data_IF_288932857756
#
_entry.id   IF_288932857756
#
_cell.length_a   1.000
_cell.length_b   1.000
_cell.length_c   1.000
_cell.angle_alpha   90.00
_cell.angle_beta   90.00
_cell.angle_gamma   90.00
#
_symmetry.space_group_name_H-M   'P 1'
#
loop_
_entity.id
_entity.type
_entity.pdbx_description
1 polymer ?
#
# COMPACT_ATOMS: atom_id res chain seq x y z
N UNK A 1 -14.17 -33.66 -10.61
CA UNK A 1 -14.11 -32.84 -12.05
C UNK A 1 -14.04 -31.57 -11.55
N UNK A 2 -13.60 -30.36 -12.16
CA UNK A 2 -13.81 -28.93 -11.74
C UNK A 2 -14.63 -28.67 -12.87
N UNK A 3 -15.79 -28.03 -12.46
CA UNK A 3 -16.90 -27.56 -13.17
C UNK A 3 -16.60 -25.98 -14.14
N UNK A 4 -16.98 -26.42 -15.58
CA UNK A 4 -16.24 -25.11 -16.24
C UNK A 4 -16.89 -23.96 -15.79
N UNK A 5 -16.43 -22.77 -16.22
CA UNK A 5 -17.00 -21.54 -16.28
C UNK A 5 -18.55 -21.97 -16.81
N UNK A 6 -18.81 -22.40 -17.74
CA UNK A 6 -20.30 -22.38 -18.27
C UNK A 6 -21.16 -23.22 -17.67
N UNK A 7 -20.28 -24.31 -16.95
CA UNK A 7 -21.54 -25.53 -15.96
C UNK A 7 -21.73 -24.78 -14.80
N UNK A 8 -21.10 -23.56 -14.27
CA UNK A 8 -20.89 -22.93 -12.92
C UNK A 8 -22.09 -21.99 -13.60
N UNK A 9 -22.31 -21.16 -14.52
CA UNK A 9 -22.85 -20.04 -15.12
C UNK A 9 -24.26 -20.36 -15.19
N UNK A 10 -24.33 -21.63 -16.06
CA UNK A 10 -25.83 -22.25 -16.67
C UNK A 10 -26.56 -22.54 -14.88
N UNK A 11 -25.41 -23.18 -14.06
CA UNK A 11 -26.32 -23.05 -12.77
C UNK A 11 -26.88 -22.67 -12.46
N UNK A 12 -26.15 -21.16 -12.05
CA UNK A 12 -27.01 -19.96 -11.39
C UNK A 12 -28.11 -19.18 -12.26
N UNK A 13 -27.70 -19.35 -13.61
CA UNK A 13 -29.16 -19.16 -14.38
C UNK A 13 -30.05 -19.74 -14.12
N UNK A 14 -30.18 -20.79 -14.11
CA UNK A 14 -31.47 -21.90 -13.53
C UNK A 14 -31.65 -21.78 -12.09
N UNK A 15 -31.66 -21.14 -11.10
CA UNK A 15 -31.29 -20.90 -10.08
C UNK A 15 -32.21 -19.63 -9.94
N UNK A 16 -31.94 -18.86 -10.94
CA UNK A 16 -32.01 -17.41 -10.68
C UNK A 16 -33.61 -17.00 -11.52
N UNK A 17 -33.48 -18.06 -12.77
CA UNK A 17 -34.48 -17.49 -13.90
C UNK A 17 -34.65 -19.01 -14.45
N UNK A 18 -36.05 -18.79 -14.75
CA UNK A 18 -36.92 -19.74 -15.93
C UNK A 18 -36.57 -19.85 -17.15
N UNK A 19 -35.42 -19.83 -17.54
CA UNK A 19 -35.20 -19.52 -18.92
C UNK A 19 -35.12 -20.73 -19.59
N UNK A 20 -35.90 -20.42 -21.12
CA UNK A 20 -35.10 -22.19 -21.87
C UNK A 20 -33.96 -22.47 -21.82
N UNK A 21 -33.13 -23.78 -21.83
CA UNK A 21 -31.96 -24.14 -21.42
C UNK A 21 -31.60 -23.94 -22.98
N UNK A 22 -31.68 -23.77 -24.19
CA UNK A 22 -31.35 -23.78 -25.47
C UNK A 22 -30.64 -21.74 -25.48
N UNK A 23 -31.69 -21.10 -24.78
CA UNK A 23 -31.37 -19.42 -25.05
C UNK A 23 -30.31 -19.07 -23.56
N UNK A 24 -30.46 -20.18 -22.74
CA UNK A 24 -29.57 -19.55 -21.90
C UNK A 24 -27.96 -19.79 -21.89
N UNK A 25 -28.35 -20.89 -22.68
CA UNK A 25 -26.78 -21.41 -23.44
C UNK A 25 -26.23 -20.42 -24.09
N UNK A 26 -27.23 -20.46 -25.39
CA UNK A 26 -26.51 -19.17 -26.21
C UNK A 26 -26.38 -17.85 -25.72
N UNK A 27 -26.93 -17.40 -24.76
CA UNK A 27 -26.45 -16.20 -24.13
C UNK A 27 -25.58 -16.18 -23.70
N UNK A 28 -24.56 -17.06 -22.75
CA UNK A 28 -23.51 -17.74 -22.10
C UNK A 28 -22.67 -17.80 -23.00
N UNK A 29 -22.86 -18.60 -24.19
CA UNK A 29 -21.73 -18.41 -24.92
C UNK A 29 -21.07 -17.67 -25.77
N UNK A 30 -22.32 -16.16 -26.33
CA UNK A 30 -22.05 -15.05 -26.61
C UNK A 30 -21.15 -13.60 -25.51
N UNK A 31 -22.18 -13.97 -24.22
CA UNK A 31 -21.02 -13.26 -23.51
C UNK A 31 -20.02 -13.27 -23.23
N UNK A 32 -19.61 -14.66 -23.08
CA UNK A 32 -18.50 -15.35 -22.90
C UNK A 32 -17.02 -15.36 -23.76
N UNK A 33 -17.57 -15.11 -25.38
CA UNK A 33 -17.22 -14.89 -26.45
C UNK A 33 -16.52 -13.27 -26.55
N UNK A 34 -17.25 -12.84 -25.86
CA UNK A 34 -17.31 -10.98 -26.40
C UNK A 34 -16.74 -10.05 -25.08
N UNK A 35 -16.08 -10.38 -24.37
CA UNK A 35 -15.08 -9.99 -22.73
C UNK A 35 -16.59 -9.91 -22.17
N UNK A 36 -17.37 -10.78 -21.74
CA UNK A 36 -18.07 -11.08 -20.83
C UNK A 36 -19.51 -9.92 -20.69
N UNK A 37 -19.35 -9.53 -21.73
CA UNK A 37 -20.80 -8.52 -22.47
C UNK A 37 -21.46 -9.37 -23.70
N UNK A 38 -23.19 -8.89 -23.71
CA UNK A 38 -23.56 -8.94 -24.72
C UNK A 38 -23.39 -7.93 -25.91
N UNK A 39 -22.60 -8.14 -26.85
CA UNK A 39 -22.75 -7.24 -28.17
C UNK A 39 -24.57 -6.26 -28.15
N UNK A 40 -24.34 -5.11 -28.62
CA UNK A 40 -25.80 -4.13 -29.01
C UNK A 40 -26.27 -5.31 -30.39
N UNK A 41 -25.67 -5.70 -31.15
CA UNK A 41 -26.07 -6.34 -31.91
C UNK A 41 -27.26 -7.57 -31.78
N UNK A 42 -26.35 -8.53 -30.82
CA UNK A 42 -27.16 -9.68 -30.51
C UNK A 42 -27.88 -9.38 -29.61
N UNK A 43 -28.47 -8.19 -28.70
CA UNK A 43 -29.73 -7.71 -27.88
C UNK A 43 -30.74 -7.86 -28.48
N UNK A 44 -31.07 -7.55 -30.05
CA UNK A 44 -32.04 -8.03 -30.77
C UNK A 44 -32.50 -9.39 -30.86
N UNK A 45 -31.60 -10.68 -30.59
CA UNK A 45 -32.07 -11.81 -30.60
C UNK A 45 -32.53 -11.87 -29.02
N UNK A 46 -32.23 -11.14 -27.89
CA UNK A 46 -32.79 -11.10 -26.64
C UNK A 46 -33.43 -10.25 -26.18
N UNK A 47 -34.19 -9.58 -26.89
CA UNK A 47 -35.09 -8.81 -26.92
C UNK A 47 -36.25 -8.65 -25.51
N UNK A 48 -36.95 -9.82 -25.20
CA UNK A 48 -37.54 -10.88 -24.59
C UNK A 48 -37.11 -10.71 -23.10
N UNK A 49 -35.98 -10.23 -23.05
CA UNK A 49 -35.73 -10.40 -21.42
C UNK A 49 -35.11 -8.47 -21.49
N UNK A 50 -35.46 -8.29 -19.87
CA UNK A 50 -35.60 -7.17 -19.54
C UNK A 50 -34.25 -6.67 -19.71
N UNK A 51 -33.44 -5.35 -19.79
CA UNK A 51 -32.13 -5.33 -19.84
C UNK A 51 -31.73 -5.08 -18.29
N UNK A 52 -31.91 -5.29 -17.34
CA UNK A 52 -31.87 -5.49 -16.16
C UNK A 52 -31.47 -6.77 -15.94
N UNK A 53 -32.44 -7.76 -16.54
CA UNK A 53 -31.73 -9.33 -16.35
C UNK A 53 -30.62 -9.61 -17.07
N UNK A 54 -30.21 -9.26 -18.81
CA UNK A 54 -29.35 -9.12 -19.39
C UNK A 54 -28.24 -8.59 -18.62
N UNK A 55 -28.01 -7.88 -17.82
CA UNK A 55 -27.05 -7.25 -16.95
C UNK A 55 -26.92 -8.36 -15.81
N UNK A 56 -27.62 -8.72 -15.14
CA UNK A 56 -27.66 -9.92 -14.07
C UNK A 56 -26.85 -11.05 -15.07
N UNK A 57 -27.51 -11.48 -15.71
CA UNK A 57 -26.85 -12.69 -16.77
C UNK A 57 -25.21 -12.47 -16.80
N UNK A 58 -25.07 -11.13 -17.44
CA UNK A 58 -23.43 -10.84 -17.67
C UNK A 58 -22.56 -11.15 -16.86
N UNK A 59 -22.96 -10.54 -15.53
CA UNK A 59 -22.69 -10.46 -14.56
C UNK A 59 -22.37 -12.37 -14.20
N UNK A 60 -23.28 -13.00 -13.75
CA UNK A 60 -23.46 -14.51 -13.59
C UNK A 60 -22.23 -15.02 -14.13
N UNK A 61 -22.01 -15.14 -15.92
CA UNK A 61 -21.49 -15.70 -16.36
C UNK A 61 -20.06 -15.17 -16.42
N UNK A 62 -19.84 -13.89 -16.17
CA UNK A 62 -18.64 -13.43 -15.57
C UNK A 62 -18.30 -13.53 -14.41
N UNK A 63 -18.43 -14.07 -12.93
CA UNK A 63 -17.86 -14.53 -11.85
C UNK A 63 -18.14 -16.12 -11.87
N UNK A 64 -18.84 -16.56 -12.54
CA UNK A 64 -18.69 -18.33 -13.25
C UNK A 64 -17.24 -18.21 -13.84
N UNK A 65 -17.05 -17.74 -14.41
CA UNK A 65 -16.01 -17.81 -15.39
C UNK A 65 -14.06 -17.69 -14.51
N UNK A 66 -14.41 -16.52 -13.64
CA UNK A 66 -13.10 -16.11 -12.82
C UNK A 66 -13.38 -17.33 -11.69
N UNK A 67 -14.56 -17.86 -11.27
CA UNK A 67 -14.43 -19.03 -10.17
C UNK A 67 -13.73 -20.52 -10.61
N UNK A 68 -14.18 -20.16 -12.00
CA UNK A 68 -13.26 -21.75 -12.40
C UNK A 68 -12.56 -21.09 -13.15
N UNK A 69 -11.37 -20.06 -12.76
CA UNK A 69 -10.00 -20.03 -13.03
C UNK A 69 -9.66 -19.87 -14.94
N UNK A 70 -10.80 -19.21 -15.32
CA UNK A 70 -10.58 -18.90 -17.06
C UNK A 70 -10.34 -18.13 -17.10
N UNK A 71 -9.53 -17.75 -18.86
CA UNK A 71 -9.01 -16.66 -19.02
C UNK A 71 -9.59 -15.68 -19.53
N UNK A 72 -10.21 -14.76 -18.01
CA UNK A 72 -10.84 -13.28 -18.39
C UNK A 72 -9.72 -12.33 -17.95
N UNK A 73 -10.06 -11.69 -19.43
CA UNK A 73 -8.56 -10.73 -19.46
C UNK A 73 -8.38 -9.80 -18.62
N UNK A 74 -7.10 -9.60 -18.33
CA UNK A 74 -6.70 -8.46 -16.76
C UNK A 74 -7.58 -7.73 -15.94
N UNK A 75 -8.26 -6.79 -17.08
CA UNK A 75 -9.16 -5.47 -16.94
C UNK A 75 -10.46 -6.07 -16.45
N UNK A 76 -11.24 -7.32 -16.87
CA UNK A 76 -12.40 -7.66 -16.19
C UNK A 76 -12.19 -8.55 -15.21
N UNK A 77 -11.25 -9.25 -14.88
CA UNK A 77 -10.27 -9.82 -13.40
C UNK A 77 -10.45 -8.61 -12.77
N UNK A 78 -10.04 -7.37 -12.91
CA UNK A 78 -8.95 -6.03 -11.89
C UNK A 78 -10.63 -5.53 -11.75
N UNK A 79 -11.92 -5.48 -12.63
CA UNK A 79 -13.05 -4.53 -11.67
C UNK A 79 -14.16 -5.51 -11.34
N UNK A 80 -13.97 -7.09 -11.88
CA UNK A 80 -15.04 -7.95 -11.09
C UNK A 80 -13.99 -8.09 -9.21
N UNK A 81 -12.86 -8.06 -9.01
CA UNK A 81 -12.27 -7.74 -8.10
C UNK A 81 -12.52 -6.65 -7.52
N UNK A 82 -12.70 -5.36 -7.70
CA UNK A 82 -13.14 -4.28 -7.39
C UNK A 82 -14.47 -4.32 -6.64
N UNK A 83 -15.32 -4.79 -7.77
CA UNK A 83 -16.52 -4.70 -6.96
C UNK A 83 -17.35 -5.76 -6.28
N UNK A 84 -15.83 -6.59 -6.40
CA UNK A 84 -16.18 -7.96 -5.01
C UNK A 84 -15.65 -7.29 -3.52
N UNK A 85 -14.89 -6.73 -3.89
CA UNK A 85 -14.26 -5.25 -2.35
C UNK A 85 -15.19 -4.46 -2.48
N UNK A 86 -16.11 -3.72 -3.08
CA UNK A 86 -17.20 -2.68 -2.15
C UNK A 86 -18.35 -3.27 -2.01
N UNK A 87 -18.39 -4.79 -2.62
CA UNK A 87 -19.71 -5.12 -1.79
C UNK A 87 -19.17 -6.05 -0.39
N UNK A 88 -17.96 -6.50 0.08
CA UNK A 88 -17.68 -6.58 1.39
C UNK A 88 -17.80 -5.73 2.28
N UNK A 89 -17.57 -4.21 1.73
CA UNK A 89 -17.57 -2.98 2.20
C UNK A 89 -18.89 -2.66 2.96
N UNK A 90 -19.42 -2.97 1.68
CA UNK A 90 -21.11 -2.36 2.26
C UNK A 90 -21.85 -3.48 3.29
N UNK A 91 -21.35 -4.41 3.02
CA UNK A 91 -21.58 -5.63 4.02
C UNK A 91 -21.27 -5.45 5.56
N UNK A 92 -19.77 -4.69 5.35
CA UNK A 92 -19.65 -4.72 6.73
C UNK A 92 -20.31 -3.54 7.62
N UNK A 93 -20.78 -2.22 6.83
CA UNK A 93 -21.81 -1.52 7.27
C UNK A 93 -22.57 -2.14 7.58
N UNK A 94 -23.32 -2.84 7.11
CA UNK A 94 -24.78 -3.35 7.15
C UNK A 94 -24.58 -4.49 8.30
N UNK A 95 -23.24 -4.77 8.56
CA UNK A 95 -23.22 -5.26 9.84
C UNK A 95 -22.75 -4.93 10.86
N UNK A 96 -22.61 -3.52 10.82
CA UNK A 96 -22.21 -2.57 11.73
C UNK A 96 -21.09 -2.61 12.31
N UNK A 97 -19.90 -3.48 11.38
CA UNK A 97 -18.28 -3.35 11.58
C UNK A 97 -17.78 -2.22 10.93
N UNK A 98 -18.04 -1.04 10.30
CA UNK A 98 -18.03 0.10 9.78
C UNK A 98 -18.94 0.90 10.05
N UNK A 99 -18.49 2.36 11.18
CA UNK A 99 -19.46 2.89 11.72
C UNK A 99 -19.43 4.17 11.05
N UNK A 100 -20.94 5.17 10.97
CA UNK A 100 -20.37 6.17 10.72
C UNK A 100 -19.75 7.03 11.85
N UNK A 101 -19.00 8.32 11.44
CA UNK A 101 -18.15 9.24 12.64
C UNK A 101 -19.07 9.73 13.36
N UNK A 102 -20.13 10.06 13.61
CA UNK A 102 -21.01 10.06 14.30
C UNK A 102 -21.47 9.52 15.54
N UNK A 103 -21.81 8.04 14.98
CA UNK A 103 -21.71 6.88 15.89
C UNK A 103 -20.50 6.50 16.77
N UNK A 104 -19.64 6.32 15.79
CA UNK A 104 -18.53 6.24 16.35
C UNK A 104 -18.09 7.13 17.79
N UNK A 105 -18.30 8.44 17.50
CA UNK A 105 -18.25 9.24 18.11
C UNK A 105 -18.90 9.22 19.28
N UNK A 106 -20.18 8.84 19.53
CA UNK A 106 -21.39 9.00 20.40
C UNK A 106 -20.77 7.14 21.93
N UNK A 107 -20.51 5.86 20.90
CA UNK A 107 -19.71 4.69 21.72
C UNK A 107 -19.05 5.20 22.23
N UNK A 108 -17.88 6.06 22.03
CA UNK A 108 -16.33 6.62 23.02
C UNK A 108 -16.55 7.55 23.35
N UNK A 109 -17.50 8.36 23.52
CA UNK A 109 -17.85 9.09 24.69
C UNK A 109 -17.49 10.68 24.06
N UNK A 110 -16.39 10.67 22.76
CA UNK A 110 -16.07 11.74 22.44
C UNK A 110 -16.49 13.27 21.90
N UNK A 111 -15.98 14.22 21.92
CA UNK A 111 -15.98 15.29 20.66
C UNK A 111 -15.68 14.97 19.23
N UNK A 112 -16.56 15.82 18.61
CA UNK A 112 -15.87 15.83 17.46
C UNK A 112 -14.53 16.49 17.00
N UNK A 113 -14.13 17.51 17.91
CA UNK A 113 -12.75 18.24 17.59
C UNK A 113 -11.69 16.93 18.56
N UNK A 114 -12.13 16.26 19.20
CA UNK A 114 -11.31 14.86 19.72
C UNK A 114 -11.11 13.31 18.86
N UNK A 115 -12.04 13.71 17.92
CA UNK A 115 -12.50 12.41 16.79
C UNK A 115 -11.11 13.36 16.22
N UNK A 116 -10.88 14.03 15.64
CA UNK A 116 -10.46 14.73 14.79
C UNK A 116 -9.14 14.34 15.05
N UNK A 117 -8.50 14.89 16.19
CA UNK A 117 -7.26 14.84 17.04
C UNK A 117 -7.25 13.33 16.88
N UNK A 118 -7.72 12.51 17.31
CA UNK A 118 -7.50 10.94 16.78
C UNK A 118 -7.16 10.25 15.63
N UNK A 119 -7.96 10.71 14.27
CA UNK A 119 -7.78 10.39 12.72
C UNK A 119 -5.93 11.35 12.52
N UNK A 120 -6.01 12.41 12.97
CA UNK A 120 -4.96 13.03 12.32
C UNK A 120 -3.58 12.69 13.38
N UNK A 121 -3.35 11.86 14.32
CA UNK A 121 -2.77 11.11 15.35
C UNK A 121 -2.36 9.74 14.55
N UNK A 122 -3.20 9.23 14.02
CA UNK A 122 -3.22 7.89 13.79
C UNK A 122 -3.91 6.56 14.74
N UNK A 123 -4.06 7.53 16.15
CA UNK A 123 -4.90 6.50 17.21
C UNK A 123 -6.04 5.99 16.57
N UNK A 124 -6.88 6.17 15.75
CA UNK A 124 -8.11 5.74 15.16
C UNK A 124 -8.08 6.01 13.40
N UNK A 125 -8.62 4.90 12.69
CA UNK A 125 -8.46 5.39 11.16
C UNK A 125 -9.68 5.31 10.42
N UNK A 126 -10.04 5.62 9.21
CA UNK A 126 -11.20 5.30 8.30
C UNK A 126 -11.32 4.81 7.58
N UNK A 127 -12.03 3.47 6.78
CA UNK A 127 -12.45 3.10 5.80
C UNK A 127 -13.28 3.83 4.96
N UNK A 128 -12.96 3.54 3.89
CA UNK A 128 -13.54 4.52 2.14
C UNK A 128 -14.50 3.27 1.69
N UNK A 129 -16.08 3.77 1.49
CA UNK A 129 -17.00 2.74 1.28
C UNK A 129 -17.25 3.66 0.39
N UNK A 130 -17.56 3.60 -0.83
CA UNK A 130 -18.51 4.43 -1.43
C UNK A 130 -18.59 6.36 -1.75
N UNK A 131 -17.07 6.62 -1.41
CA UNK A 131 -16.62 7.96 -1.54
C UNK A 131 -16.71 8.41 0.29
N UNK A 132 -17.76 7.70 0.59
CA UNK A 132 -17.50 8.01 2.11
C UNK A 132 -16.68 7.39 3.29
N UNK A 133 -16.50 8.00 4.29
CA UNK A 133 -15.55 7.64 5.79
C UNK A 133 -15.99 6.76 6.42
N UNK A 134 -15.97 5.56 6.65
CA UNK A 134 -16.40 4.78 8.38
C UNK A 134 -15.03 4.43 9.02
N UNK A 135 -15.57 4.45 10.34
CA UNK A 135 -14.48 4.17 11.20
C UNK A 135 -14.54 2.37 11.89
N UNK A 136 -13.67 1.69 11.80
CA UNK A 136 -14.14 0.34 12.50
C UNK A 136 -14.38 0.08 13.37
N UNK A 137 -15.42 -0.58 13.98
CA UNK A 137 -16.22 -0.53 15.29
C UNK A 137 -15.65 -1.32 16.23
N UNK A 138 -14.37 -2.35 15.44
CA UNK A 138 -13.79 -2.70 17.21
C UNK A 138 -12.82 -1.83 18.03
N UNK A 139 -12.38 -0.50 16.88
CA UNK A 139 -11.81 0.82 17.74
C UNK A 139 -12.63 1.59 18.84
N UNK A 140 -13.94 0.90 18.51
CA UNK A 140 -14.59 1.57 20.09
C UNK A 140 -14.80 0.54 20.89
N UNK A 141 -14.91 -0.78 21.10
CA UNK A 141 -14.84 -1.78 21.90
C UNK A 141 -14.35 -1.82 23.48
N UNK A 142 -15.02 -1.56 24.01
CA UNK A 142 -15.21 -1.55 25.47
C UNK A 142 -14.28 -2.46 25.89
N UNK A 143 -14.22 -3.78 25.28
CA UNK A 143 -13.19 -4.67 26.19
C UNK A 143 -11.67 -4.40 25.88
N UNK A 144 -11.01 -3.47 25.24
CA UNK A 144 -9.89 -3.59 24.48
C UNK A 144 -9.27 -2.50 25.46
N UNK A 145 -8.03 -2.34 25.63
CA UNK A 145 -6.94 -1.76 26.46
C UNK A 145 -6.74 -0.30 25.27
N UNK A 146 -7.44 0.69 25.24
CA UNK A 146 -7.65 1.79 24.25
C UNK A 146 -6.45 2.31 23.98
N UNK A 147 -5.65 3.05 24.93
CA UNK A 147 -4.54 3.07 25.19
C UNK A 147 -3.48 2.56 24.41
N UNK A 148 -3.24 1.50 24.82
CA UNK A 148 -2.36 0.11 23.76
C UNK A 148 -3.26 -0.04 22.38
N UNK A 149 -4.49 0.34 22.15
CA UNK A 149 -4.67 0.40 21.04
C UNK A 149 -4.25 1.11 20.22
N UNK A 150 -4.42 2.25 20.77
CA UNK A 150 -4.23 3.68 19.48
C UNK A 150 -2.51 3.20 19.09
N UNK A 151 -1.88 3.15 20.66
CA UNK A 151 -0.37 3.16 20.05
C UNK A 151 -0.12 1.63 19.36
N UNK A 152 -1.31 1.38 19.07
CA UNK A 152 -0.62 0.29 17.98
C UNK A 152 -1.11 0.70 16.79
N UNK A 153 -2.00 1.43 16.02
CA UNK A 153 -2.90 1.57 15.24
C UNK A 153 -1.89 3.10 14.89
N UNK A 154 -0.95 3.69 15.45
CA UNK A 154 -0.26 4.55 15.28
C UNK A 154 1.29 3.84 14.57
N UNK A 155 1.30 2.62 14.76
CA UNK A 155 2.62 2.04 15.01
C UNK A 155 2.34 1.66 13.27
N UNK A 156 1.43 1.10 13.14
CA UNK A 156 0.51 0.61 11.52
C UNK A 156 0.21 1.40 10.93
N UNK A 157 0.42 2.79 10.66
CA UNK A 157 -0.16 4.25 9.98
C UNK A 157 0.59 3.80 8.36
N UNK A 158 1.51 3.47 8.73
CA UNK A 158 2.14 3.36 7.07
C UNK A 158 1.70 2.08 6.16
N UNK A 159 0.64 1.47 6.28
CA UNK A 159 -0.16 0.22 5.77
C UNK A 159 -1.80 1.30 5.51
N UNK A 160 -2.21 0.15 4.09
CA UNK A 160 -3.63 0.79 4.22
C UNK A 160 -4.83 0.99 4.87
N UNK A 161 -5.77 1.23 5.01
CA UNK A 161 -6.55 1.17 6.35
C UNK A 161 -6.94 -0.01 6.51
N UNK A 162 -7.98 -0.98 4.82
CA UNK A 162 -7.73 -2.11 4.84
C UNK A 162 -6.80 -3.49 5.68
N UNK A 163 -5.61 -3.02 5.58
CA UNK A 163 -4.81 -3.61 5.98
C UNK A 163 -4.25 -3.35 7.52
N UNK A 164 -4.30 -2.54 7.53
CA UNK A 164 -4.71 -2.13 9.40
C UNK A 164 -5.43 -2.97 10.01
N UNK A 165 -6.72 -3.25 9.73
CA UNK A 165 -7.86 -3.79 10.35
C UNK A 165 -7.54 -5.05 9.88
N UNK A 166 -7.40 -5.99 9.19
CA UNK A 166 -6.69 -7.16 9.12
C UNK A 166 -5.81 -7.33 10.04
N UNK A 167 -4.52 -6.47 10.18
CA UNK A 167 -3.71 -7.02 10.85
C UNK A 167 -4.00 -6.90 12.70
N UNK A 168 -4.95 -5.95 13.20
CA UNK A 168 -5.91 -5.93 14.23
C UNK A 168 -6.68 -7.40 14.13
N UNK A 169 -7.54 -7.61 13.59
CA UNK A 169 -8.77 -8.58 13.78
C UNK A 169 -8.04 -10.03 13.61
N UNK A 170 -7.63 -9.94 12.45
CA UNK A 170 -6.71 -11.54 11.96
C UNK A 170 -5.74 -12.58 12.95
N UNK A 171 -5.74 -13.44 12.90
CA UNK A 171 -5.02 -14.33 13.58
C UNK A 171 -3.14 -14.27 13.04
N UNK A 172 -1.91 -14.27 13.63
CA UNK A 172 -0.30 -13.81 13.37
C UNK A 172 0.23 -15.04 13.44
N UNK A 173 0.53 -15.49 12.70
CA UNK A 173 1.64 -16.99 12.74
C UNK A 173 2.83 -16.05 13.67
N UNK A 174 3.32 -14.79 13.29
CA UNK A 174 4.40 -14.19 14.45
C UNK A 174 4.12 -13.86 15.22
N UNK A 175 2.59 -13.87 16.01
CA UNK A 175 1.85 -14.07 17.12
C UNK A 175 1.78 -15.66 17.54
N UNK A 176 2.38 -16.42 17.17
CA UNK A 176 1.98 -17.98 17.96
C UNK A 176 0.42 -17.89 17.30
N UNK A 177 0.24 -17.23 16.39
CA UNK A 177 -1.29 -17.75 15.65
C UNK A 177 -2.33 -16.86 16.87
N UNK A 178 -2.11 -15.73 17.71
CA UNK A 178 -2.91 -15.29 18.64
C UNK A 178 -3.38 -13.85 17.02
N UNK A 179 -4.14 -12.91 17.64
CA UNK A 179 -4.60 -12.05 17.53
C UNK A 179 -4.44 -10.61 18.06
N UNK A 180 -3.74 -9.67 17.85
CA UNK A 180 -3.21 -8.73 18.56
C UNK A 180 -4.08 -8.09 19.55
N UNK A 181 -5.37 -8.17 19.00
CA UNK A 181 -6.27 -7.07 19.96
C UNK A 181 -6.30 -7.91 21.47
N UNK A 182 -6.19 -9.25 21.38
CA UNK A 182 -6.07 -10.01 22.29
C UNK A 182 -4.45 -9.95 22.96
N UNK A 183 -4.04 -9.49 22.72
CA UNK A 183 -2.50 -9.44 22.97
C UNK A 183 -2.51 -7.88 24.12
N UNK A 184 -3.78 -7.10 24.09
CA UNK A 184 -3.18 -5.90 24.58
C UNK A 184 -3.22 -5.63 26.20
N UNK A 185 -3.94 -6.67 26.68
CA UNK A 185 -3.13 -6.41 28.26
C UNK A 185 -2.57 -7.00 29.07
N UNK A 186 -1.44 -7.98 28.69
CA UNK A 186 -0.61 -8.01 28.86
C UNK A 186 0.68 -7.52 28.83
N UNK A 187 1.24 -6.77 29.48
CA UNK A 187 2.68 -6.15 29.20
C UNK A 187 3.93 -6.88 28.21
N UNK A 188 4.29 -8.22 28.35
CA UNK A 188 4.80 -8.98 27.59
C UNK A 188 4.18 -9.21 26.40
N UNK A 189 2.96 -9.35 26.39
CA UNK A 189 2.47 -9.44 25.52
C UNK A 189 2.36 -8.05 23.94
N UNK A 190 1.88 -7.01 24.80
CA UNK A 190 1.65 -6.05 24.50
C UNK A 190 3.00 -5.57 23.20
N UNK A 191 4.00 -5.65 24.59
CA UNK A 191 6.04 -5.71 23.84
C UNK A 191 6.04 -6.35 22.53
N UNK A 192 5.40 -7.47 22.59
CA UNK A 192 5.39 -8.79 21.72
C UNK A 192 4.76 -7.78 20.46
N UNK A 193 3.45 -7.39 20.54
CA UNK A 193 2.82 -6.66 19.12
C UNK A 193 3.59 -5.70 18.93
N UNK A 194 4.25 -4.71 19.91
CA UNK A 194 4.84 -3.41 19.04
C UNK A 194 5.65 -3.63 18.55
N UNK A 195 6.42 -5.12 18.92
CA UNK A 195 7.62 -5.14 17.50
C UNK A 195 6.91 -5.65 16.10
N UNK A 196 6.53 -6.56 16.30
CA UNK A 196 5.73 -7.39 15.25
C UNK A 196 4.99 -6.18 13.93
N UNK A 197 4.13 -5.32 15.10
CA UNK A 197 3.70 -3.95 14.15
C UNK A 197 4.37 -3.65 13.82
N UNK A 198 5.53 -2.87 14.36
CA UNK A 198 7.02 -2.12 13.69
C UNK A 198 7.18 -3.01 12.55
N UNK A 199 7.62 -4.07 12.64
CA UNK A 199 8.25 -4.94 11.42
C UNK A 199 7.02 -5.05 10.06
N UNK A 200 6.00 -5.19 10.76
CA UNK A 200 5.04 -5.45 9.92
C UNK A 200 4.77 -4.14 8.63
N UNK A 201 4.49 -3.04 9.55
CA UNK A 201 4.19 -1.71 9.34
C UNK A 201 5.69 -1.20 8.25
N UNK A 202 6.71 -1.50 8.71
CA UNK A 202 7.97 -1.66 7.74
C UNK A 202 7.43 -2.08 6.39
N UNK A 203 7.19 -2.63 6.15
CA UNK A 203 7.26 -3.60 4.52
C UNK A 203 5.95 -2.68 3.83
N UNK A 204 5.25 -1.63 4.88
CA UNK A 204 4.44 -0.64 3.35
C UNK A 204 5.26 0.60 2.85
N UNK A 205 6.50 0.76 3.49
CA UNK A 205 7.27 1.60 3.02
C UNK A 205 8.70 1.60 2.49
N UNK A 206 9.26 1.69 1.70
CA UNK A 206 10.21 1.73 1.18
C UNK A 206 11.03 3.17 1.16
N UNK A 207 12.49 3.25 1.52
CA UNK A 207 13.57 4.29 1.27
C UNK A 207 14.04 4.22 0.27
N UNK A 208 14.26 4.70 -0.72
CA UNK A 208 15.11 4.65 -1.79
C UNK A 208 15.91 6.02 -1.84
N UNK A 209 17.50 5.34 -1.91
CA UNK A 209 18.41 6.40 -2.48
C UNK A 209 19.23 6.21 -3.83
N UNK A 210 18.98 7.62 -4.36
CA UNK A 210 19.81 7.09 -6.11
C UNK A 210 21.11 7.85 -5.65
N UNK A 211 21.44 7.83 -6.39
CA UNK A 211 22.97 8.14 -6.79
C UNK A 211 23.35 8.45 -8.54
N UNK A 212 23.60 10.03 -8.95
CA UNK A 212 23.65 10.65 -10.28
C UNK A 212 24.73 11.43 -10.84
N UNK A 213 25.99 10.97 -11.36
CA UNK A 213 26.62 11.86 -11.73
C UNK A 213 26.11 13.23 -12.04
N UNK A 214 27.01 14.26 -11.77
CA UNK A 214 27.17 15.65 -11.50
C UNK A 214 26.25 16.24 -10.71
N UNK A 215 26.05 17.54 -11.00
CA UNK A 215 25.26 18.40 -10.01
C UNK A 215 24.07 18.67 -10.17
N UNK A 216 23.08 17.91 -9.88
CA UNK A 216 21.41 17.93 -9.90
C UNK A 216 20.68 18.50 -8.79
N UNK A 217 19.56 19.31 -8.93
CA UNK A 217 18.67 19.83 -8.11
C UNK A 217 17.21 19.14 -8.10
N UNK A 218 17.47 18.62 -8.89
CA UNK A 218 16.24 17.72 -8.95
C UNK A 218 16.15 16.57 -9.84
N UNK A 219 15.68 15.06 -9.43
CA UNK A 219 16.19 13.90 -9.99
C UNK A 219 15.89 14.00 -11.47
N UNK A 220 17.21 13.58 -11.95
CA UNK A 220 16.77 13.30 -13.68
C UNK A 220 15.79 12.44 -14.31
N UNK A 221 14.83 13.02 -15.40
CA UNK A 221 14.24 11.46 -16.04
C UNK A 221 14.96 10.98 -17.10
N UNK A 222 15.81 11.41 -17.68
CA UNK A 222 16.38 10.94 -19.15
C UNK A 222 17.52 10.26 -18.79
N UNK A 223 18.24 10.12 -17.34
CA UNK A 223 19.69 9.47 -17.33
C UNK A 223 19.57 8.19 -16.42
N UNK A 224 20.04 6.97 -16.10
CA UNK A 224 20.25 6.28 -15.70
C UNK A 224 20.64 6.51 -14.19
N UNK A 225 20.18 6.32 -13.46
CA UNK A 225 21.23 6.72 -11.53
C UNK A 225 22.56 5.80 -11.87
N UNK A 226 23.24 6.01 -11.29
CA UNK A 226 24.83 5.50 -10.93
C UNK A 226 24.73 4.51 -10.36
N UNK A 227 24.03 4.57 -8.86
CA UNK A 227 23.70 3.58 -8.04
C UNK A 227 22.00 3.92 -7.42
N UNK A 228 21.43 2.78 -7.04
CA UNK A 228 20.37 2.58 -6.45
C UNK A 228 20.00 1.81 -5.49
N UNK A 229 20.17 2.21 -3.84
CA UNK A 229 19.93 1.14 -2.81
C UNK A 229 18.71 1.61 -2.34
N UNK A 230 17.67 0.93 -1.56
CA UNK A 230 16.23 0.99 -1.09
C UNK A 230 16.59 -0.38 0.07
N UNK A 231 15.65 -0.12 0.86
CA UNK A 231 15.22 -0.73 1.82
C UNK A 231 13.84 -0.32 2.55
N UNK A 232 13.40 -1.66 3.23
CA UNK A 232 11.72 -1.36 3.30
C UNK A 232 11.95 -0.95 5.06
N UNK A 233 11.34 0.33 5.25
CA UNK A 233 11.25 0.91 6.33
C UNK A 233 10.45 1.65 7.16
N UNK A 234 10.01 1.71 8.08
CA UNK A 234 8.60 3.25 8.52
C UNK A 234 9.22 4.58 8.24
N UNK A 235 8.41 4.68 7.50
CA UNK A 235 8.50 6.80 7.16
C UNK A 235 8.58 7.37 7.90
N UNK A 236 8.42 7.03 9.61
CA UNK A 236 8.48 7.97 11.08
C UNK A 236 9.79 7.93 11.59
N UNK A 237 10.92 7.22 10.56
CA UNK A 237 12.29 7.11 11.39
C UNK A 237 12.84 8.85 10.49
N UNK A 238 13.71 8.76 11.35
CA UNK A 238 14.13 10.15 10.65
C UNK A 238 14.78 10.05 9.15
N UNK A 239 14.91 10.84 8.40
CA UNK A 239 15.29 10.64 6.50
C UNK A 239 16.72 9.77 6.94
N UNK A 240 17.74 10.59 7.85
CA UNK A 240 18.58 10.25 7.58
C UNK A 240 19.28 8.81 8.41
N UNK A 241 18.43 8.51 9.40
CA UNK A 241 18.39 6.65 9.72
C UNK A 241 17.91 6.27 8.67
N UNK A 242 17.19 6.27 7.99
CA UNK A 242 16.03 5.53 6.43
C UNK A 242 17.51 5.30 5.45
N UNK A 243 18.27 6.65 5.01
CA UNK A 243 19.51 6.77 3.77
C UNK A 243 20.07 6.19 4.26
N UNK A 244 20.63 5.81 5.62
CA UNK A 244 21.83 5.11 5.98
C UNK A 244 21.21 3.38 6.09
N UNK A 245 20.68 2.85 6.93
CA UNK A 245 19.58 1.69 6.43
C UNK A 245 19.68 1.59 4.84
N UNK A 246 19.53 2.31 4.33
CA UNK A 246 19.30 2.00 2.73
C UNK A 246 20.56 1.60 2.06
N UNK A 247 21.30 2.44 2.16
CA UNK A 247 23.13 2.32 1.80
C UNK A 247 23.54 1.44 2.41
N UNK A 248 23.23 0.84 3.90
CA UNK A 248 24.05 -0.06 4.67
C UNK A 248 23.74 -1.40 4.56
N UNK A 249 22.59 -1.53 4.86
CA UNK A 249 21.61 -2.82 4.35
C UNK A 249 21.62 -3.52 2.96
N UNK A 250 22.73 -4.09 2.57
CA UNK A 250 23.02 -5.00 1.50
C UNK A 250 21.82 -5.88 1.32
N UNK A 251 21.64 -5.86 0.10
CA UNK A 251 20.27 -6.43 -0.73
C UNK A 251 19.48 -6.15 -1.22
N UNK A 252 19.55 -4.58 -1.54
CA UNK A 252 18.55 -4.44 -2.86
C UNK A 252 19.72 -2.83 -3.03
N UNK A 253 20.61 -3.21 -4.03
CA UNK A 253 21.43 -2.82 -4.32
C UNK A 253 21.80 -2.50 -5.77
N UNK A 254 21.82 -1.80 -6.78
CA UNK A 254 22.25 -1.76 -8.34
C UNK A 254 23.20 -0.26 -8.51
N UNK A 255 24.27 -0.65 -9.48
CA UNK A 255 24.49 -2.06 -10.07
C UNK A 255 25.74 -2.51 -8.65
N UNK A 256 26.02 -4.05 -8.63
CA UNK A 256 26.89 -4.29 -7.34
C UNK A 256 28.65 -4.51 -8.07
N UNK A 257 28.93 -4.13 -9.18
CA UNK A 257 30.36 -3.84 -10.04
C UNK A 257 30.99 -3.03 -8.88
N UNK A 258 32.43 -2.71 -9.26
CA UNK A 258 33.19 -1.89 -8.94
C UNK A 258 33.18 -0.74 -8.89
N UNK A 259 32.72 0.32 -7.77
CA UNK A 259 31.99 1.83 -8.23
C UNK A 259 33.71 2.20 -8.62
N UNK A 260 33.54 3.53 -9.44
CA UNK A 260 34.43 4.21 -9.83
C UNK A 260 34.55 5.26 -8.98
N UNK A 261 35.64 5.77 -9.16
CA UNK A 261 35.86 7.76 -8.05
C UNK A 261 34.75 8.57 -9.27
N UNK A 262 34.17 9.33 -8.76
CA UNK A 262 33.23 10.11 -9.49
C UNK A 262 33.15 11.43 -8.51
N UNK A 263 33.93 12.67 -9.00
CA UNK A 263 34.19 13.85 -8.12
C UNK A 263 32.78 14.72 -7.72
N UNK A 264 32.20 14.30 -8.20
CA UNK A 264 30.86 15.67 -8.40
C UNK A 264 29.83 14.45 -8.67
N UNK A 265 29.10 14.07 -7.51
CA UNK A 265 27.59 13.76 -7.71
C UNK A 265 26.05 14.44 -6.96
N UNK A 266 25.28 13.69 -6.86
CA UNK A 266 24.16 14.34 -6.13
C UNK A 266 23.10 12.88 -5.71
N UNK A 267 22.97 13.23 -4.39
CA UNK A 267 22.12 12.44 -4.01
C UNK A 267 21.13 12.16 -3.96
N UNK A 268 20.07 11.66 -3.97
CA UNK A 268 18.01 11.57 -3.85
C UNK A 268 17.73 10.59 -2.98
N UNK A 269 17.04 11.19 -1.48
CA UNK A 269 16.26 10.55 -1.03
C UNK A 269 14.76 10.52 -1.36
N UNK A 270 14.39 9.26 -1.49
CA UNK A 270 12.81 9.12 -1.88
C UNK A 270 11.90 8.39 -0.66
N UNK A 271 10.75 8.68 -0.41
CA UNK A 271 9.49 7.42 0.29
C UNK A 271 8.74 7.05 -0.77
N UNK A 272 8.45 5.66 -1.13
CA UNK A 272 7.50 4.75 -1.92
C UNK A 272 6.67 4.10 -1.07
N UNK A 273 5.22 4.75 -1.13
CA UNK A 273 4.64 3.80 -0.04
C UNK A 273 4.15 2.78 -1.25
N UNK A 274 3.82 1.12 -0.82
CA UNK A 274 3.18 -0.03 -1.31
C UNK A 274 1.65 0.64 -2.18
N UNK A 275 2.44 0.17 -3.40
CA UNK A 275 1.02 0.95 -4.26
C UNK A 275 1.01 1.73 -4.95
N UNK A 276 2.26 2.75 -4.15
CA UNK A 276 2.40 4.79 -5.10
C UNK A 276 3.05 4.43 -6.35
N UNK A 277 2.43 4.82 -7.41
CA UNK A 277 3.28 4.79 -8.45
C UNK A 277 4.24 5.66 -8.69
N UNK A 278 4.61 7.17 -7.78
CA UNK A 278 5.33 8.05 -8.07
C UNK A 278 5.90 8.29 -6.43
N UNK A 279 7.71 7.82 -6.22
CA UNK A 279 7.73 7.80 -5.19
C UNK A 279 7.89 9.78 -4.66
N UNK A 280 7.48 9.90 -3.33
CA UNK A 280 7.68 11.19 -3.08
C UNK A 280 8.74 11.35 -2.36
N UNK A 281 9.40 12.81 -3.09
CA UNK A 281 10.74 13.02 -2.83
C UNK A 281 10.84 13.90 -1.65
N UNK A 282 11.95 13.82 -0.93
CA UNK A 282 12.51 13.81 0.38
C UNK A 282 13.75 14.66 0.66
N UNK A 283 14.55 14.85 -0.10
CA UNK A 283 15.72 15.29 0.11
C UNK A 283 16.48 15.29 -0.97
N UNK A 284 17.20 16.07 -1.67
CA UNK A 284 18.70 15.82 -2.18
C UNK A 284 19.58 16.74 -2.04
N UNK A 285 20.99 15.81 -2.00
CA UNK A 285 22.52 16.65 -1.34
C UNK A 285 23.39 16.27 -2.62
N UNK A 286 23.87 17.80 -3.02
CA UNK A 286 24.74 17.86 -3.71
C UNK A 286 26.38 17.37 -3.50
N UNK A 287 27.48 16.58 -4.20
CA UNK A 287 28.21 16.52 -3.42
C UNK A 287 29.50 16.73 -4.47
N UNK A 288 30.34 17.33 -3.69
CA UNK A 288 31.87 17.81 -4.60
C UNK A 288 32.66 17.37 -3.54
N UNK A 289 33.94 16.37 -4.25
CA UNK A 289 35.15 16.09 -3.74
C UNK A 289 36.22 16.98 -3.80
N UNK A 290 37.38 17.54 -3.25
CA UNK A 290 38.13 18.36 -4.16
C UNK A 290 39.77 17.58 -3.18
N UNK A 291 39.95 16.56 -3.22
CA UNK A 291 41.09 16.22 -3.15
C UNK A 291 41.07 15.60 -1.87
N UNK A 292 41.02 15.83 -0.34
CA UNK A 292 40.57 14.58 0.82
C UNK A 292 39.63 15.85 2.01
N UNK A 293 38.81 16.76 0.60
CA UNK A 293 37.61 17.64 1.36
C UNK A 293 36.40 16.95 0.72
N UNK A 294 35.32 17.29 1.29
CA UNK A 294 33.70 16.52 0.42
C UNK A 294 33.15 18.16 0.63
N UNK A 295 32.71 18.88 -0.24
CA UNK A 295 31.61 19.75 0.32
C UNK A 295 30.55 18.67 -0.07
N UNK A 296 29.43 19.48 1.02
CA UNK A 296 28.15 18.90 0.79
C UNK A 296 26.98 20.51 0.97
N UNK A 297 26.52 20.03 -0.49
CA UNK A 297 25.17 21.04 -0.48
C UNK A 297 23.54 20.33 0.08
N UNK A 298 23.14 20.58 0.94
CA UNK A 298 21.90 19.91 1.19
C UNK A 298 20.65 20.83 0.34
N UNK A 299 20.19 20.09 -0.92
CA UNK A 299 18.69 20.91 -1.36
C UNK A 299 17.78 20.38 -0.89
N UNK A 300 17.09 20.42 0.14
CA UNK A 300 16.33 19.83 0.81
C UNK A 300 15.01 20.20 -0.03
N UNK A 301 13.99 19.31 0.61
CA UNK A 301 12.35 19.81 0.13
C UNK A 301 12.24 21.22 0.98
N UNK A 302 11.06 21.70 0.14
CA UNK A 302 10.75 23.29 0.50
C UNK A 302 10.61 23.30 2.26
N UNK A 303 11.31 24.29 2.35
CA UNK A 303 11.30 24.71 3.68
C UNK A 303 12.49 25.05 4.91
N UNK A 304 13.35 23.98 4.52
CA UNK A 304 14.83 23.48 4.84
C UNK A 304 16.11 24.68 4.38
N UNK A 305 16.28 25.19 5.27
CA UNK A 305 17.69 26.51 5.40
C UNK A 305 18.83 25.60 4.41
N UNK A 306 19.22 26.29 2.74
CA UNK A 306 20.53 25.65 2.68
C UNK A 306 21.77 25.95 3.11
N UNK A 307 22.30 24.67 3.56
CA UNK A 307 23.59 24.82 4.22
C UNK A 307 24.41 23.92 3.55
N UNK A 308 26.00 24.51 3.32
CA UNK A 308 27.05 24.37 2.27
C UNK A 308 28.00 23.19 3.76
N UNK A 309 28.31 22.57 4.05
CA UNK A 309 29.49 21.94 4.39
C UNK A 309 30.43 21.34 3.88
N UNK A 310 31.44 21.51 4.70
CA UNK A 310 32.49 20.45 4.49
C UNK A 310 32.87 19.86 5.37
N UNK A 311 33.50 18.26 4.82
CA UNK A 311 33.80 17.05 5.56
C UNK A 311 34.91 16.76 5.33
N UNK A 312 35.74 15.59 5.62
CA UNK A 312 36.90 15.35 5.32
C UNK A 312 36.55 13.92 4.57
N UNK A 313 37.34 13.39 3.62
CA UNK A 313 37.04 12.45 2.59
C UNK A 313 37.56 11.31 3.11
N UNK A 314 38.87 11.09 4.10
CA UNK A 314 40.13 10.21 3.88
C UNK A 314 40.93 9.79 2.77
N UNK A 315 41.40 8.51 2.61
CA UNK A 315 42.12 8.61 1.23
C UNK A 315 41.13 7.26 0.93
N UNK A 316 41.03 7.37 -0.53
CA UNK A 316 40.76 6.69 -1.49
C UNK A 316 39.04 6.07 -1.38
N UNK A 317 37.85 6.36 -1.82
CA UNK A 317 36.57 6.08 -1.48
C UNK A 317 36.07 5.96 -2.49
N UNK A 318 35.60 5.29 -3.01
CA UNK A 318 34.27 5.50 -4.19
C UNK A 318 33.29 6.00 -3.99
N UNK A 319 32.53 6.50 -5.05
CA UNK A 319 31.59 7.64 -4.85
C UNK A 319 30.13 6.93 -3.98
N UNK A 320 30.32 5.54 -3.47
CA UNK A 320 29.27 5.05 -2.75
C UNK A 320 29.97 5.29 -1.31
N UNK A 321 30.74 4.90 -1.15
CA UNK A 321 31.49 4.60 0.25
C UNK A 321 31.71 6.42 0.73
N UNK A 322 31.68 7.81 -0.22
CA UNK A 322 31.61 8.97 -0.14
C UNK A 322 29.97 9.49 0.24
N UNK A 323 29.13 8.48 -0.48
CA UNK A 323 27.62 8.61 -0.23
C UNK A 323 27.41 8.30 1.60
N UNK A 324 27.93 7.03 1.78
CA UNK A 324 27.96 6.60 3.08
C UNK A 324 27.96 7.51 4.52
N UNK A 325 29.31 8.35 3.87
CA UNK A 325 30.11 8.93 5.03
C UNK A 325 29.10 10.33 4.93
N UNK A 326 28.31 10.65 3.79
CA UNK A 326 27.87 11.68 3.93
C UNK A 326 26.34 11.68 4.70
N UNK A 327 26.01 10.79 4.56
CA UNK A 327 24.51 10.11 5.33
C UNK A 327 25.00 10.21 6.69
N UNK A 328 26.05 9.31 6.98
CA UNK A 328 26.05 8.94 8.46
C UNK A 328 26.81 10.37 9.37
N UNK A 329 27.18 11.70 8.71
CA UNK A 329 27.71 13.05 8.57
C UNK A 329 26.21 13.35 9.54
N UNK A 330 25.45 13.47 8.38
CA UNK A 330 23.81 13.70 8.46
C UNK A 330 23.31 13.26 9.25
N UNK A 331 23.29 11.96 9.87
CA UNK A 331 22.55 11.30 10.98
C UNK A 331 23.06 11.64 12.16
N UNK A 332 23.90 12.59 12.35
CA UNK A 332 24.78 13.32 13.66
C UNK A 332 24.75 14.96 14.34
N UNK A 333 24.22 15.38 12.96
CA UNK A 333 23.85 16.85 12.66
C UNK A 333 22.70 17.14 11.83
#
# INVERSE_FOLDING_TARGET
>A
MASGGWDIAMRRIDQQYDLPQFLASSLVRKIAANGFRLPPTDRVTFQKLPDEVIERIEQIVRDAYIEAGGDVGGEVLSEHLRQQSLTARREMIANGELLAPSDFRKRIGVTEKRLALLLEDGSVFTVEVDEASYIPALLAAPAHNRRRLHAICRIIVPAPPLSRLDFLSSQRGSLGGRRPLDMLDSDVDFKAVKRIAAAWAAEWSRTVVKLYAGDHQLEPSDVEPLYTATTEIDPRKPLWTRASEALHLHGHEWPLDPHRVIPIFTLFVSRQAVGDSTPTPEACVQVLVVGERIRIRIVAAAGTVLGSQIITAGKYKTFVDIAKQVVAYLLKH
#
